data_IF_921392862716
#
_entry.id   IF_921392862716
#
_cell.length_a   1.000
_cell.length_b   1.000
_cell.length_c   1.000
_cell.angle_alpha   90.00
_cell.angle_beta   90.00
_cell.angle_gamma   90.00
#
_symmetry.space_group_name_H-M   'P 1'
#
loop_
_entity.id
_entity.type
_entity.pdbx_description
1 polymer ?
#
# COMPACT_ATOMS: atom_id res chain seq x y z
N UNK A 1 -28.88 12.78 -9.28
CA UNK A 1 -27.24 13.37 -10.42
C UNK A 1 -27.64 11.92 -11.48
N UNK A 2 -27.75 11.80 -12.65
CA UNK A 2 -28.50 11.43 -13.92
C UNK A 2 -27.02 10.84 -14.61
N UNK A 3 -26.81 9.50 -15.39
CA UNK A 3 -26.24 9.02 -15.19
C UNK A 3 -25.88 10.02 -17.27
N UNK A 4 -24.33 10.30 -17.42
CA UNK A 4 -24.28 10.93 -18.15
C UNK A 4 -24.46 10.61 -19.93
N UNK A 5 -24.99 9.11 -19.94
CA UNK A 5 -25.01 8.68 -21.25
C UNK A 5 -26.60 8.65 -21.79
N UNK A 6 -27.74 9.07 -20.83
CA UNK A 6 -28.98 9.42 -21.29
C UNK A 6 -29.13 10.49 -22.38
N UNK A 7 -29.20 9.66 -23.31
CA UNK A 7 -29.97 11.55 -24.34
C UNK A 7 -31.52 10.68 -24.48
N UNK A 8 -32.10 12.04 -23.99
CA UNK A 8 -33.90 11.95 -23.69
C UNK A 8 -33.53 13.15 -24.67
N UNK A 9 -33.95 12.69 -26.05
CA UNK A 9 -34.84 14.20 -26.24
C UNK A 9 -36.55 13.77 -26.78
N UNK A 10 -37.45 14.38 -26.37
CA UNK A 10 -38.80 14.19 -26.63
C UNK A 10 -39.11 13.67 -28.26
N UNK A 11 -39.64 12.36 -28.82
CA UNK A 11 -39.83 12.71 -30.00
C UNK A 11 -41.72 12.81 -30.58
N UNK A 12 -40.95 13.60 -31.41
CA UNK A 12 -42.40 13.94 -32.55
C UNK A 12 -42.47 13.03 -33.33
N UNK A 13 -43.11 12.68 -33.63
CA UNK A 13 -43.97 11.61 -34.61
C UNK A 13 -43.33 11.98 -35.86
N UNK A 14 -42.28 11.60 -36.91
CA UNK A 14 -42.89 11.39 -38.59
C UNK A 14 -42.41 9.94 -38.63
N UNK A 15 -43.69 9.29 -39.57
CA UNK A 15 -43.33 8.08 -39.81
C UNK A 15 -42.57 8.12 -41.55
N UNK A 16 -41.47 7.36 -41.74
CA UNK A 16 -40.68 6.85 -42.43
C UNK A 16 -39.93 5.71 -42.85
N UNK A 17 -39.90 4.64 -43.90
CA UNK A 17 -39.39 3.36 -43.98
C UNK A 17 -37.67 3.26 -44.53
N UNK A 18 -37.67 2.43 -44.04
CA UNK A 18 -35.85 1.62 -44.69
C UNK A 18 -35.04 1.81 -43.96
N UNK A 19 -34.55 1.45 -43.34
CA UNK A 19 -32.56 0.84 -43.91
C UNK A 19 -32.53 -0.41 -42.84
N UNK A 20 -32.05 -1.36 -43.85
CA UNK A 20 -31.64 -2.73 -42.94
C UNK A 20 -30.27 -2.92 -43.04
N UNK A 21 -29.32 -1.98 -41.78
CA UNK A 21 -27.56 -2.32 -41.16
C UNK A 21 -27.74 -1.77 -39.91
N UNK A 22 -27.89 -2.30 -38.69
CA UNK A 22 -26.86 -2.39 -37.69
C UNK A 22 -27.46 -3.78 -36.88
N UNK A 23 -26.69 -4.65 -37.10
CA UNK A 23 -26.71 -5.48 -35.55
C UNK A 23 -25.80 -4.35 -34.86
N UNK A 24 -26.45 -3.80 -34.06
CA UNK A 24 -25.92 -3.02 -32.81
C UNK A 24 -26.57 -3.44 -31.81
N UNK A 25 -26.35 -4.46 -31.11
CA UNK A 25 -27.17 -5.19 -29.90
C UNK A 25 -27.38 -3.89 -28.86
N UNK A 26 -28.77 -3.91 -28.87
CA UNK A 26 -29.63 -3.04 -27.74
C UNK A 26 -28.79 -2.74 -26.98
N UNK A 27 -27.93 -2.19 -25.84
CA UNK A 27 -27.54 -2.30 -24.89
C UNK A 27 -29.46 -2.31 -23.83
N UNK A 28 -29.89 -3.56 -23.00
CA UNK A 28 -30.73 -3.16 -22.17
C UNK A 28 -30.40 -1.99 -21.56
N UNK A 29 -31.66 -0.88 -21.97
CA UNK A 29 -32.06 0.36 -20.58
C UNK A 29 -32.00 0.37 -19.53
N UNK A 30 -31.32 -0.15 -18.83
CA UNK A 30 -30.82 -0.95 -17.12
C UNK A 30 -31.01 0.84 -16.44
N UNK A 31 -32.01 0.58 -15.45
CA UNK A 31 -32.43 1.73 -14.71
C UNK A 31 -31.13 1.91 -13.82
N UNK A 32 -31.22 2.98 -12.75
CA UNK A 32 -29.76 3.15 -12.29
C UNK A 32 -30.08 2.48 -10.96
N UNK A 33 -31.50 1.93 -10.47
CA UNK A 33 -31.59 1.18 -9.53
C UNK A 33 -31.22 -0.31 -9.39
N UNK A 34 -31.55 -0.74 -10.50
CA UNK A 34 -31.35 -2.14 -10.90
C UNK A 34 -29.92 -2.20 -11.65
N UNK A 35 -29.14 -1.16 -11.97
CA UNK A 35 -27.86 -1.38 -12.18
C UNK A 35 -26.99 -1.13 -10.73
N UNK A 36 -27.05 -0.80 -9.77
CA UNK A 36 -26.42 -0.41 -8.26
C UNK A 36 -26.90 -1.15 -7.77
N UNK A 37 -28.08 -2.39 -8.17
CA UNK A 37 -28.62 -3.16 -6.74
C UNK A 37 -29.42 -2.15 -5.83
N UNK A 38 -30.00 -1.40 -5.90
CA UNK A 38 -29.96 -0.25 -4.30
C UNK A 38 -31.14 -1.35 -3.52
N UNK A 39 -31.89 -2.45 -4.70
CA UNK A 39 -33.01 -3.12 -3.65
C UNK A 39 -32.02 -3.89 -2.42
N UNK A 40 -31.15 -4.79 -2.92
CA UNK A 40 -30.13 -5.20 -1.95
C UNK A 40 -28.96 -4.08 -0.98
N UNK A 41 -28.66 -3.29 -1.35
CA UNK A 41 -27.74 -2.31 -1.07
C UNK A 41 -28.64 -1.60 0.17
N UNK A 42 -30.06 -1.15 -0.26
CA UNK A 42 -30.07 -0.05 0.67
C UNK A 42 -31.09 -1.01 2.12
N UNK A 43 -31.73 -2.06 1.74
CA UNK A 43 -32.24 -3.38 2.54
C UNK A 43 -31.50 -4.00 3.39
N UNK A 44 -30.00 -4.20 3.22
CA UNK A 44 -28.87 -4.85 4.31
C UNK A 44 -28.65 -3.69 5.41
N UNK A 45 -28.87 -3.22 6.01
CA UNK A 45 -29.39 -2.54 7.32
C UNK A 45 -30.33 -3.28 8.37
N UNK A 46 -29.61 -3.71 9.22
CA UNK A 46 -30.85 -4.25 10.24
C UNK A 46 -30.02 -3.96 11.25
N UNK A 47 -30.99 -3.11 12.52
CA UNK A 47 -30.38 -2.68 13.97
C UNK A 47 -30.67 -4.36 14.93
N UNK A 48 -29.26 -4.50 15.52
CA UNK A 48 -29.81 -5.18 16.44
C UNK A 48 -30.15 -5.04 17.53
N UNK A 49 -30.46 -3.96 18.28
CA UNK A 49 -31.04 -3.57 19.36
C UNK A 49 -32.48 -3.43 19.19
N UNK A 50 -32.94 -3.14 18.03
CA UNK A 50 -34.41 -3.47 17.43
C UNK A 50 -34.70 -4.84 17.44
N UNK A 51 -34.12 -5.51 16.46
CA UNK A 51 -33.97 -6.94 16.97
C UNK A 51 -34.16 -7.99 18.04
N UNK A 52 -33.13 -7.50 18.85
CA UNK A 52 -33.06 -8.35 20.57
C UNK A 52 -33.29 -7.32 20.83
N UNK A 53 -33.39 -6.56 21.40
CA UNK A 53 -33.32 -5.26 22.40
C UNK A 53 -34.92 -4.87 22.80
N UNK A 54 -35.52 -4.65 21.73
CA UNK A 54 -37.15 -4.31 21.37
C UNK A 54 -37.15 -2.64 21.79
N UNK A 55 -35.78 -2.19 21.23
CA UNK A 55 -35.13 -0.80 21.57
C UNK A 55 -34.69 -0.36 19.86
N UNK A 56 -35.13 0.93 19.78
CA UNK A 56 -34.28 1.65 18.65
C UNK A 56 -33.30 2.28 19.31
N UNK A 57 -31.94 1.99 18.98
CA UNK A 57 -30.84 2.83 19.36
C UNK A 57 -30.47 3.52 18.24
N UNK A 58 -30.72 4.72 17.83
CA UNK A 58 -30.71 5.59 16.59
C UNK A 58 -29.00 5.81 16.35
N UNK A 59 -28.49 5.47 16.61
CA UNK A 59 -26.58 5.97 16.23
C UNK A 59 -25.76 4.26 16.29
N UNK A 60 -27.06 3.43 16.73
CA UNK A 60 -26.92 1.75 15.90
C UNK A 60 -26.69 1.73 13.98
N UNK A 61 -27.53 2.82 13.37
CA UNK A 61 -27.71 2.81 12.15
C UNK A 61 -26.68 3.35 11.22
N UNK A 62 -26.04 4.65 11.97
CA UNK A 62 -24.35 4.80 11.75
C UNK A 62 -23.28 4.41 11.97
N UNK A 63 -23.42 3.41 12.87
CA UNK A 63 -22.42 2.11 13.23
C UNK A 63 -22.53 1.05 11.97
N UNK A 64 -23.96 0.91 11.49
CA UNK A 64 -24.11 -0.18 10.34
C UNK A 64 -23.24 0.53 9.06
N UNK A 65 -23.77 1.48 8.74
CA UNK A 65 -23.48 1.94 7.75
C UNK A 65 -22.09 2.58 7.60
N UNK A 66 -21.57 3.08 8.58
CA UNK A 66 -20.30 3.47 8.54
C UNK A 66 -19.50 2.27 8.18
N UNK A 67 -19.62 1.19 8.85
CA UNK A 67 -19.04 0.00 8.69
C UNK A 67 -19.20 -1.03 7.14
N UNK A 68 -20.34 -0.66 6.50
CA UNK A 68 -20.38 -1.02 5.22
C UNK A 68 -19.98 -0.21 4.17
N UNK A 69 -19.89 0.89 4.46
CA UNK A 69 -19.14 1.83 3.52
C UNK A 69 -17.56 1.18 3.50
N UNK A 70 -17.18 1.21 4.78
CA UNK A 70 -15.64 0.81 4.61
C UNK A 70 -15.16 -0.84 3.65
N UNK A 71 -16.72 -1.67 4.10
CA UNK A 71 -16.25 -2.90 3.10
C UNK A 71 -16.62 -2.97 1.63
N UNK A 72 -17.29 -1.67 1.77
CA UNK A 72 -17.52 -1.71 0.10
C UNK A 72 -16.33 -1.23 -0.72
N UNK A 73 -15.25 -0.22 0.54
CA UNK A 73 -14.08 0.59 -0.43
C UNK A 73 -13.06 -0.37 0.06
N UNK A 74 -12.71 -1.67 0.70
CA UNK A 74 -12.06 -3.04 0.81
C UNK A 74 -12.67 -3.66 -0.38
N UNK A 75 -13.66 -4.02 -0.60
CA UNK A 75 -13.52 -4.56 -2.08
C UNK A 75 -13.51 -4.12 -3.02
N UNK A 76 -12.84 -2.42 -3.18
CA UNK A 76 -12.60 -1.97 -4.17
C UNK A 76 -11.18 -1.44 -4.40
N UNK A 77 -10.34 -1.55 -2.90
CA UNK A 77 -9.32 -1.90 -3.36
C UNK A 77 -8.72 -3.32 -3.25
N UNK A 78 -9.44 -4.76 -2.61
CA UNK A 78 -9.10 -5.47 -3.16
C UNK A 78 -9.26 -5.97 -4.83
N UNK A 79 -10.29 -5.30 -5.47
CA UNK A 79 -10.46 -5.26 -7.08
C UNK A 79 -8.94 -4.86 -7.69
N UNK A 80 -9.03 -3.62 -6.77
CA UNK A 80 -7.25 -2.80 -7.94
C UNK A 80 -6.15 -4.04 -7.24
N UNK A 81 -6.12 -4.50 -6.28
CA UNK A 81 -4.69 -4.85 -5.99
C UNK A 81 -4.93 -6.04 -6.58
N UNK A 82 -5.66 -6.95 -7.40
CA UNK A 82 -5.68 -7.91 -7.75
C UNK A 82 -5.12 -7.56 -9.29
N UNK A 83 -5.77 -6.67 -9.98
CA UNK A 83 -5.33 -6.41 -10.82
C UNK A 83 -4.10 -5.88 -11.04
N UNK A 84 -3.43 -5.18 -9.94
CA UNK A 84 -2.64 -4.48 -10.24
C UNK A 84 -1.22 -5.86 -9.66
N UNK A 85 -1.91 -6.70 -9.05
CA UNK A 85 -0.64 -8.17 -9.10
C UNK A 85 -0.54 -8.98 -10.46
N UNK A 86 -1.82 -8.99 -11.05
CA UNK A 86 -1.78 -9.45 -12.68
C UNK A 86 -0.40 -8.95 -13.44
N UNK A 87 -0.84 -7.13 -13.29
CA UNK A 87 0.08 -6.68 -14.35
C UNK A 87 1.58 -6.77 -13.97
N UNK A 88 2.19 -7.02 -12.54
CA UNK A 88 3.12 -7.51 -12.12
C UNK A 88 3.62 -8.88 -12.37
N UNK A 89 2.81 -10.00 -12.49
CA UNK A 89 3.04 -11.08 -12.25
C UNK A 89 3.54 -11.63 -14.30
N UNK A 90 3.58 -10.02 -14.58
CA UNK A 90 3.85 -10.64 -16.42
C UNK A 90 5.85 -10.41 -16.30
N UNK A 91 6.11 -10.78 -17.45
CA UNK A 91 8.09 -11.54 -17.08
C UNK A 91 8.13 -9.92 -18.22
N UNK A 92 7.33 -8.66 -18.84
CA UNK A 92 7.78 -7.93 -19.20
C UNK A 92 6.76 -6.74 -18.60
N UNK A 93 6.88 -5.69 -17.95
CA UNK A 93 6.42 -4.41 -17.89
C UNK A 93 6.67 -3.51 -19.06
N UNK A 94 5.76 -3.04 -20.12
CA UNK A 94 5.45 -2.21 -20.99
C UNK A 94 5.21 -0.99 -20.67
N UNK A 95 5.68 0.59 -20.57
CA UNK A 95 5.14 1.36 -20.33
C UNK A 95 3.55 1.72 -20.24
N UNK A 96 2.78 1.21 -21.03
CA UNK A 96 1.94 1.40 -21.03
C UNK A 96 0.94 0.49 -20.03
N UNK A 97 1.19 -0.80 -19.45
CA UNK A 97 1.35 -1.51 -18.01
C UNK A 97 1.72 -0.60 -17.10
N UNK A 98 2.69 0.09 -17.30
CA UNK A 98 3.24 0.69 -15.79
C UNK A 98 2.51 1.95 -16.00
N UNK A 99 1.85 2.47 -16.22
CA UNK A 99 0.86 3.80 -16.37
C UNK A 99 -0.51 3.04 -15.69
N UNK A 100 -0.96 1.94 -16.16
CA UNK A 100 -1.83 1.29 -15.46
C UNK A 100 -1.48 1.21 -14.05
N UNK A 101 -0.57 0.86 -13.90
CA UNK A 101 -0.46 0.36 -12.49
C UNK A 101 -0.18 1.39 -11.46
N UNK A 102 0.52 2.78 -12.11
CA UNK A 102 0.74 3.66 -11.55
C UNK A 102 -0.59 4.50 -11.36
N UNK A 103 -1.84 4.40 -12.34
CA UNK A 103 -3.04 4.69 -12.01
C UNK A 103 -4.21 4.13 -10.91
N UNK A 104 -3.58 3.34 -11.04
CA UNK A 104 -4.51 2.18 -9.52
C UNK A 104 -4.10 2.32 -8.32
N UNK A 105 -2.72 1.95 -8.28
CA UNK A 105 -1.69 2.68 -6.87
C UNK A 105 -2.37 3.79 -6.79
N UNK A 106 -2.22 5.17 -7.31
CA UNK A 106 -3.03 6.24 -7.12
C UNK A 106 -3.97 6.32 -6.75
N UNK A 107 -5.31 5.11 -7.38
CA UNK A 107 -6.78 5.21 -6.86
C UNK A 107 -7.08 4.59 -5.33
N UNK A 108 -6.05 3.66 -5.15
CA UNK A 108 -5.86 3.03 -3.57
C UNK A 108 -5.14 3.82 -2.82
N UNK A 109 -5.00 5.09 -3.46
CA UNK A 109 -4.48 6.25 -2.36
C UNK A 109 -5.32 6.53 -1.84
N UNK A 110 -5.96 6.89 -3.03
CA UNK A 110 -7.37 8.29 -2.96
C UNK A 110 -7.96 7.37 -1.77
N UNK A 111 -8.23 6.19 -2.30
CA UNK A 111 -9.17 5.67 -1.64
C UNK A 111 -8.99 5.17 0.30
N UNK A 112 -8.04 5.31 0.48
CA UNK A 112 -7.53 4.92 1.55
C UNK A 112 -7.48 6.54 2.31
N UNK A 113 -7.12 7.60 1.73
CA UNK A 113 -7.33 8.99 2.45
C UNK A 113 -8.42 8.74 2.80
N UNK A 114 -9.39 8.39 1.81
CA UNK A 114 -11.31 8.81 1.98
C UNK A 114 -11.52 8.09 3.19
N UNK A 115 -10.57 6.95 3.72
CA UNK A 115 -11.39 5.62 4.92
C UNK A 115 -10.79 6.21 6.08
N UNK A 116 -9.51 7.23 5.88
CA UNK A 116 -8.77 8.09 7.17
C UNK A 116 -9.43 8.74 7.57
N UNK A 117 -10.24 9.96 6.28
CA UNK A 117 -10.85 10.68 6.97
C UNK A 117 -12.44 9.95 7.30
N UNK A 118 -12.91 8.90 7.11
CA UNK A 118 -13.97 8.35 6.68
C UNK A 118 -14.57 8.24 8.35
N UNK A 119 -13.74 8.16 9.31
CA UNK A 119 -13.85 7.66 10.99
C UNK A 119 -13.89 9.22 11.80
N UNK A 120 -14.09 10.17 11.25
CA UNK A 120 -14.58 11.60 11.78
C UNK A 120 -16.55 11.47 11.66
N UNK A 121 -16.75 11.01 11.00
CA UNK A 121 -18.27 10.73 10.53
C UNK A 121 -19.01 10.00 11.82
N UNK A 122 -18.23 8.75 12.68
CA UNK A 122 -18.48 7.45 13.47
C UNK A 122 -17.70 8.82 14.90
N UNK A 123 -17.36 9.25 14.91
CA UNK A 123 -16.61 10.37 16.00
C UNK A 123 -17.33 10.94 16.58
N UNK A 124 -18.41 11.68 15.77
CA UNK A 124 -19.98 11.89 15.86
C UNK A 124 -20.90 11.56 16.89
N UNK A 125 -20.87 10.16 17.10
CA UNK A 125 -21.76 9.38 18.04
C UNK A 125 -21.15 9.54 19.26
N UNK A 126 -21.60 10.07 20.89
CA UNK A 126 -21.42 9.90 22.14
C UNK A 126 -20.67 9.08 22.36
N UNK A 127 -19.78 8.49 23.37
CA UNK A 127 -19.66 7.28 24.08
C UNK A 127 -20.63 6.63 24.83
N UNK A 128 -21.11 7.63 25.30
CA UNK A 128 -22.72 7.06 26.19
C UNK A 128 -24.23 5.95 25.26
N UNK A 129 -24.49 6.83 23.78
CA UNK A 129 -25.17 6.50 23.02
C UNK A 129 -24.75 4.84 22.50
N UNK A 130 -23.19 4.78 22.31
CA UNK A 130 -22.42 3.22 21.67
C UNK A 130 -22.51 2.54 23.11
N UNK A 131 -22.64 2.66 24.01
CA UNK A 131 -23.06 1.75 25.44
C UNK A 131 -24.38 1.31 25.47
N UNK A 132 -25.26 2.08 24.58
CA UNK A 132 -26.96 1.46 25.04
C UNK A 132 -27.33 0.45 23.67
N UNK A 133 -26.31 0.04 22.69
CA UNK A 133 -26.45 -0.91 21.77
C UNK A 133 -25.09 -1.88 21.61
N UNK A 134 -24.21 -1.29 22.38
CA UNK A 134 -22.69 -2.47 22.34
C UNK A 134 -22.86 -3.80 22.83
N UNK A 135 -23.72 -4.33 24.03
CA UNK A 135 -24.24 -5.32 24.46
C UNK A 135 -24.37 -6.24 22.76
N UNK A 136 -24.99 -5.74 22.00
CA UNK A 136 -25.66 -6.60 20.86
C UNK A 136 -24.97 -7.06 20.18
N UNK A 137 -23.74 -6.45 20.08
CA UNK A 137 -22.32 -6.93 19.10
C UNK A 137 -21.59 -7.96 19.44
N UNK A 138 -21.18 -8.44 20.74
CA UNK A 138 -20.83 -9.36 21.34
C UNK A 138 -21.37 -10.60 20.60
N UNK A 139 -20.52 -11.84 20.16
CA UNK A 139 -19.19 -11.45 20.28
C UNK A 139 -18.05 -10.75 18.66
N UNK A 140 -19.23 -10.56 17.61
CA UNK A 140 -18.58 -9.82 16.40
C UNK A 140 -17.73 -8.61 17.43
N UNK A 141 -16.49 -8.37 16.05
CA UNK A 141 -15.60 -7.49 16.28
C UNK A 141 -15.20 -7.35 15.09
N UNK A 142 -14.20 -5.95 14.63
CA UNK A 142 -13.54 -6.06 13.51
C UNK A 142 -12.15 -7.30 12.92
N UNK A 143 -12.08 -7.70 14.21
CA UNK A 143 -11.03 -9.01 13.72
C UNK A 143 -11.31 -10.02 12.87
N UNK A 144 -12.82 -9.72 12.65
CA UNK A 144 -13.31 -10.57 11.68
C UNK A 144 -13.62 -9.99 10.45
N UNK A 145 -13.11 -8.89 10.42
CA UNK A 145 -13.06 -7.96 8.71
C UNK A 145 -12.11 -8.68 7.97
N UNK A 146 -13.38 -10.04 7.02
CA UNK A 146 -11.82 -11.01 5.90
C UNK A 146 -11.36 -9.84 5.44
N UNK A 147 -12.20 -9.09 4.59
CA UNK A 147 -11.73 -8.30 3.53
C UNK A 147 -10.46 -6.96 3.81
N UNK A 148 -10.59 -6.98 5.02
CA UNK A 148 -9.18 -6.20 5.97
C UNK A 148 -7.96 -6.89 6.63
N UNK A 149 -8.26 -8.04 6.16
CA UNK A 149 -7.55 -9.46 6.42
C UNK A 149 -6.41 -9.77 4.91
N UNK A 150 -7.72 -10.22 4.00
CA UNK A 150 -7.30 -10.12 2.70
C UNK A 150 -6.27 -9.00 1.93
N UNK A 151 -6.59 -7.91 1.78
CA UNK A 151 -5.78 -6.84 1.86
C UNK A 151 -4.58 -6.93 2.80
N UNK A 152 -4.09 -7.22 3.99
CA UNK A 152 -3.06 -7.10 4.86
C UNK A 152 -2.28 -8.32 3.99
N UNK A 153 -2.84 -9.50 3.70
CA UNK A 153 -1.93 -10.52 3.24
C UNK A 153 -1.68 -10.43 1.51
N UNK A 154 -2.46 -9.66 1.34
CA UNK A 154 -2.33 -8.91 -0.30
C UNK A 154 -1.28 -8.11 -0.60
N UNK A 155 -0.72 -7.65 0.19
CA UNK A 155 -0.03 -6.78 0.30
C UNK A 155 1.81 -7.27 0.35
N UNK A 156 1.40 -8.10 1.42
CA UNK A 156 2.52 -8.93 2.15
C UNK A 156 2.53 -8.70 3.82
N UNK A 157 1.90 -8.85 4.90
CA UNK A 157 1.71 -8.84 5.72
C UNK A 157 2.43 -10.05 6.39
N UNK A 158 3.09 -10.45 6.89
CA UNK A 158 3.44 -12.02 7.27
C UNK A 158 2.68 -12.68 8.56
N UNK A 159 2.57 -13.48 8.74
CA UNK A 159 2.00 -14.07 9.86
C UNK A 159 3.09 -13.93 11.41
N UNK A 160 4.16 -13.68 11.28
CA UNK A 160 5.45 -14.10 12.30
C UNK A 160 5.46 -12.58 12.65
N UNK A 161 5.07 -11.64 11.46
CA UNK A 161 5.23 -9.90 12.21
C UNK A 161 3.68 -9.58 13.17
N UNK A 162 2.98 -10.23 13.26
CA UNK A 162 1.42 -9.90 13.43
C UNK A 162 1.44 -10.18 14.89
N UNK A 163 1.53 -9.23 15.80
CA UNK A 163 0.84 -9.17 17.63
C UNK A 163 0.06 -10.01 17.35
N UNK A 164 0.12 -11.05 18.44
CA UNK A 164 -0.27 -12.39 19.18
C UNK A 164 -1.52 -11.65 19.92
N UNK A 165 -2.66 -11.62 19.14
CA UNK A 165 -4.22 -11.30 20.26
C UNK A 165 -4.22 -12.37 21.51
N UNK A 166 -4.58 -13.25 21.11
CA UNK A 166 -4.75 -14.80 21.90
C UNK A 166 -3.15 -15.90 21.65
N UNK A 167 -3.24 -16.84 22.47
CA UNK A 167 -2.09 -18.01 22.33
C UNK A 167 -2.30 -18.41 20.43
N UNK A 168 -3.83 -18.23 19.97
CA UNK A 168 -3.94 -18.98 18.72
C UNK A 168 -3.90 -17.86 17.64
N UNK A 169 -3.44 -18.70 16.39
CA UNK A 169 -3.19 -17.59 15.27
C UNK A 169 -4.40 -16.93 14.86
N UNK A 170 -4.00 -15.79 14.09
CA UNK A 170 -5.36 -14.54 13.74
C UNK A 170 -6.39 -15.42 12.91
N UNK A 171 -6.05 -16.23 11.99
CA UNK A 171 -7.50 -17.25 11.61
C UNK A 171 -8.64 -17.59 12.69
N UNK A 172 -8.18 -17.82 13.67
CA UNK A 172 -8.72 -18.81 15.12
C UNK A 172 -10.14 -17.89 14.96
N UNK A 173 -10.13 -16.93 14.87
CA UNK A 173 -11.22 -15.41 14.56
C UNK A 173 -12.28 -15.98 14.10
N UNK A 174 -12.48 -16.77 12.81
CA UNK A 174 -13.36 -16.81 11.74
C UNK A 174 -13.50 -18.31 11.99
N UNK A 175 -14.73 -18.22 12.35
CA UNK A 175 -15.77 -20.11 12.29
C UNK A 175 -15.96 -20.47 11.15
N UNK A 176 -16.54 -19.74 10.04
CA UNK A 176 -17.37 -19.85 8.77
C UNK A 176 -16.35 -20.78 7.77
N UNK A 177 -15.94 -21.46 7.08
CA UNK A 177 -15.21 -22.51 6.34
C UNK A 177 -14.62 -21.38 4.91
N UNK A 178 -15.71 -20.68 4.76
CA UNK A 178 -15.68 -19.75 3.43
C UNK A 178 -14.64 -18.55 3.98
N UNK A 179 -15.01 -18.31 5.06
CA UNK A 179 -13.78 -17.07 5.25
C UNK A 179 -12.86 -17.62 5.85
N UNK A 180 -12.22 -18.61 5.99
CA UNK A 180 -11.20 -19.34 6.26
C UNK A 180 -10.38 -19.78 5.06
N UNK A 181 -10.71 -20.20 4.28
CA UNK A 181 -10.15 -20.90 2.81
C UNK A 181 -10.29 -19.36 2.46
N UNK A 182 -10.71 -18.26 2.43
CA UNK A 182 -10.57 -16.98 1.65
C UNK A 182 -9.72 -16.18 2.03
N UNK A 183 -9.24 -16.42 3.61
CA UNK A 183 -7.95 -15.61 4.12
C UNK A 183 -6.57 -16.80 3.34
N UNK A 184 -6.76 -18.03 3.71
CA UNK A 184 -6.22 -19.14 3.52
C UNK A 184 -5.38 -18.96 1.98
N UNK A 185 -6.31 -18.83 1.16
CA UNK A 185 -5.95 -18.59 -0.07
C UNK A 185 -4.91 -17.39 -0.23
N UNK A 186 -5.58 -16.13 0.52
CA UNK A 186 -4.76 -14.68 0.14
C UNK A 186 -3.25 -14.97 1.08
N UNK A 187 -2.98 -16.17 1.94
CA UNK A 187 -1.80 -16.12 2.30
C UNK A 187 -0.71 -16.92 1.70
N UNK A 188 -1.05 -17.81 0.67
CA UNK A 188 -0.46 -18.57 -0.21
C UNK A 188 0.10 -17.58 -1.54
N UNK A 189 -1.37 -16.76 -1.76
CA UNK A 189 -0.77 -16.46 -3.30
C UNK A 189 0.14 -15.45 -2.75
N UNK A 190 0.77 -14.81 -4.37
CA UNK A 190 2.07 -14.23 -4.49
C UNK A 190 1.41 -13.04 -4.30
N UNK A 191 2.34 -12.33 -2.95
CA UNK A 191 1.56 -10.89 -2.57
C UNK A 191 2.77 -9.77 -3.70
N UNK A 192 1.86 -8.75 -3.47
CA UNK A 192 2.34 -7.40 -4.00
C UNK A 192 3.78 -7.13 -3.70
N UNK A 193 4.12 -7.39 -2.73
CA UNK A 193 5.88 -7.26 -2.37
C UNK A 193 6.56 -7.82 -2.74
N UNK A 194 6.14 -9.23 -3.02
CA UNK A 194 7.19 -10.08 -3.61
C UNK A 194 7.36 -9.88 -4.99
N UNK A 195 5.78 -9.42 -5.52
CA UNK A 195 5.76 -9.26 -7.38
C UNK A 195 6.79 -7.66 -7.56
N UNK A 196 6.82 -6.65 -6.72
CA UNK A 196 7.55 -5.49 -6.56
C UNK A 196 9.09 -6.02 -6.72
N UNK A 197 9.01 -7.13 -5.57
CA UNK A 197 11.22 -7.63 -5.18
C UNK A 197 10.91 -8.05 -6.41
N UNK A 198 10.30 -8.67 -7.12
CA UNK A 198 10.50 -9.11 -8.73
C UNK A 198 10.88 -8.72 -9.56
N UNK A 199 9.64 -7.19 -9.87
CA UNK A 199 9.98 -6.14 -11.00
C UNK A 199 11.21 -5.68 -10.68
N UNK A 200 11.86 -5.08 -9.49
CA UNK A 200 13.39 -4.71 -8.65
C UNK A 200 14.17 -5.02 -9.27
N UNK A 201 14.26 -6.48 -8.89
CA UNK A 201 15.47 -7.29 -8.87
C UNK A 201 16.03 -7.14 -10.62
N UNK A 202 15.24 -6.93 -11.68
CA UNK A 202 15.16 -6.51 -13.40
C UNK A 202 15.23 -4.87 -13.94
N UNK A 203 15.67 -4.25 -12.50
CA UNK A 203 15.63 -2.78 -12.92
C UNK A 203 16.63 -2.84 -13.86
N UNK A 204 16.95 -2.00 -14.80
CA UNK A 204 18.00 -1.71 -15.77
C UNK A 204 19.07 -1.01 -15.27
N UNK A 205 20.14 -1.94 -15.54
CA UNK A 205 21.51 -0.89 -14.96
C UNK A 205 22.32 -1.86 -13.47
N UNK A 206 21.44 -2.79 -12.96
CA UNK A 206 22.21 -3.76 -12.16
C UNK A 206 23.00 -4.54 -12.54
N UNK A 207 22.77 -4.65 -14.18
CA UNK A 207 23.88 -5.35 -14.32
C UNK A 207 25.46 -5.83 -14.42
N UNK A 208 26.33 -6.44 -13.61
CA UNK A 208 27.56 -6.40 -13.95
C UNK A 208 28.48 -5.86 -14.56
N UNK A 209 27.79 -6.34 -15.76
CA UNK A 209 28.75 -6.73 -17.84
C UNK A 209 28.20 -5.68 -18.36
N UNK A 210 26.98 -4.27 -17.39
CA UNK A 210 26.42 -3.40 -17.86
C UNK A 210 26.89 -2.57 -17.27
N UNK A 211 25.74 -1.13 -17.08
CA UNK A 211 26.42 0.12 -15.89
C UNK A 211 27.00 -0.52 -14.91
N UNK A 212 26.51 -1.09 -14.40
CA UNK A 212 27.08 -1.76 -12.62
C UNK A 212 26.98 -1.16 -12.07
N UNK A 213 25.38 -0.42 -11.68
CA UNK A 213 25.05 0.63 -10.58
C UNK A 213 26.13 0.05 -9.63
N UNK A 214 25.46 -0.62 -8.54
CA UNK A 214 26.02 -1.40 -7.52
C UNK A 214 27.64 -1.31 -6.93
N UNK A 215 28.48 -1.33 -8.11
CA UNK A 215 29.94 -1.15 -7.85
C UNK A 215 30.20 0.29 -7.93
N UNK A 216 30.07 1.13 -9.05
CA UNK A 216 29.80 2.56 -9.13
C UNK A 216 29.11 3.32 -7.79
N UNK A 217 28.17 2.99 -7.07
CA UNK A 217 27.63 3.28 -5.94
C UNK A 217 28.44 3.36 -4.71
N UNK A 218 29.13 1.97 -4.66
CA UNK A 218 30.20 1.26 -3.46
C UNK A 218 31.36 2.52 -3.80
N UNK A 219 31.90 2.57 -4.97
CA UNK A 219 33.29 3.48 -5.23
C UNK A 219 32.95 4.75 -4.29
N UNK A 220 32.15 5.05 -4.87
CA UNK A 220 31.67 6.54 -4.68
C UNK A 220 31.47 6.50 -3.37
N UNK A 221 30.50 5.88 -2.35
CA UNK A 221 30.59 6.02 -0.90
C UNK A 221 32.05 5.90 -0.47
N UNK A 222 33.15 4.68 -0.79
CA UNK A 222 34.43 4.86 -0.48
C UNK A 222 35.19 5.80 -0.62
N UNK A 223 35.05 6.48 -2.01
CA UNK A 223 35.82 7.47 -2.15
C UNK A 223 35.66 8.75 -1.16
N UNK A 224 34.14 8.65 -0.77
CA UNK A 224 33.51 9.81 0.27
C UNK A 224 33.83 9.37 1.95
N UNK A 225 34.43 8.12 2.27
CA UNK A 225 34.69 8.26 3.34
C UNK A 225 36.58 8.17 3.47
N UNK A 226 37.19 7.71 2.28
CA UNK A 226 38.05 8.18 2.26
C UNK A 226 38.48 9.81 2.12
N UNK A 227 38.05 10.95 1.42
CA UNK A 227 37.59 11.91 1.64
C UNK A 227 37.80 12.82 3.15
N UNK A 228 36.58 11.91 3.71
CA UNK A 228 36.58 12.13 5.45
C UNK A 228 37.33 11.87 6.34
N UNK A 229 38.53 10.39 6.13
CA UNK A 229 39.45 10.21 6.34
C UNK A 229 40.77 11.30 6.42
N UNK A 230 40.93 11.60 5.28
CA UNK A 230 41.99 12.47 4.65
C UNK A 230 41.81 14.24 5.49
N UNK A 231 40.22 14.35 5.90
CA UNK A 231 40.47 15.81 6.72
C UNK A 231 39.88 15.20 7.79
N UNK A 232 39.20 14.38 8.60
CA UNK A 232 40.05 13.47 10.08
C UNK A 232 41.55 13.85 10.51
N UNK A 233 42.57 13.29 9.46
CA UNK A 233 44.04 13.24 9.66
C UNK A 233 44.98 14.56 9.59
N UNK A 234 43.95 15.86 9.05
CA UNK A 234 44.91 16.82 8.43
C UNK A 234 44.07 17.72 9.26
N UNK A 235 42.77 17.75 9.91
CA UNK A 235 42.37 18.28 11.13
C UNK A 235 43.30 19.08 12.10
N UNK A 236 43.36 20.08 12.55
CA UNK A 236 44.18 20.76 13.58
C UNK A 236 43.36 20.82 15.34
N UNK A 237 42.24 21.25 15.09
CA UNK A 237 40.90 21.26 15.65
C UNK A 237 40.24 20.18 16.64
N UNK A 238 40.55 19.84 17.50
CA UNK A 238 40.16 18.65 18.36
C UNK A 238 38.71 18.60 18.12
N UNK A 239 38.33 19.64 18.62
CA UNK A 239 36.61 19.48 18.06
C UNK A 239 35.94 18.88 16.78
N UNK A 240 36.52 19.76 15.65
CA UNK A 240 35.89 19.17 14.67
C UNK A 240 36.11 17.94 14.57
N UNK A 241 37.75 17.66 14.78
CA UNK A 241 38.18 16.28 14.61
C UNK A 241 37.13 15.21 15.20
N UNK A 242 36.99 15.40 16.64
CA UNK A 242 35.89 14.45 16.77
C UNK A 242 34.44 14.54 16.20
N UNK A 243 33.60 15.38 15.91
CA UNK A 243 32.62 15.90 14.85
C UNK A 243 32.64 14.83 14.28
N UNK A 244 33.91 14.94 12.58
CA UNK A 244 34.14 14.14 11.63
C UNK A 244 33.87 12.72 12.25
N UNK A 245 34.67 12.28 12.75
CA UNK A 245 35.08 10.95 13.16
C UNK A 245 34.11 10.79 13.85
N UNK A 246 33.34 11.02 14.30
CA UNK A 246 31.41 10.60 14.49
C UNK A 246 30.78 10.38 13.41
N UNK A 247 30.96 11.88 12.05
CA UNK A 247 30.09 11.29 11.21
C UNK A 247 31.03 10.56 10.34
N UNK A 248 32.51 10.10 10.09
CA UNK A 248 32.74 9.11 9.56
C UNK A 248 32.09 7.34 9.85
N UNK A 249 32.57 7.37 11.06
CA UNK A 249 32.15 6.12 12.21
C UNK A 249 30.60 5.37 11.96
N UNK A 250 29.21 6.77 11.59
CA UNK A 250 27.72 6.66 11.48
C UNK A 250 27.94 6.48 10.19
N UNK A 251 28.75 6.64 9.15
CA UNK A 251 28.70 6.66 7.62
C UNK A 251 28.70 5.59 7.44
N UNK A 252 29.51 5.29 8.33
CA UNK A 252 30.67 3.68 7.71
C UNK A 252 29.71 2.39 7.85
N UNK A 253 29.17 2.71 9.37
CA UNK A 253 28.38 1.75 10.15
C UNK A 253 27.14 1.62 9.22
N UNK A 254 26.11 2.66 8.67
CA UNK A 254 25.27 2.72 8.03
C UNK A 254 25.40 1.67 6.56
N UNK A 255 26.32 2.16 5.53
CA UNK A 255 26.90 1.68 4.36
C UNK A 255 26.98 0.54 4.67
N UNK A 256 28.09 -0.16 6.08
CA UNK A 256 28.17 -1.67 5.84
C UNK A 256 27.17 -2.22 5.64
N UNK A 257 26.25 -2.08 6.75
CA UNK A 257 24.76 -2.97 6.70
C UNK A 257 24.25 -2.76 4.86
N UNK A 258 24.45 -2.02 4.02
CA UNK A 258 24.19 -1.95 3.15
C UNK A 258 24.87 -2.73 1.90
N UNK A 259 26.10 -2.85 1.64
CA UNK A 259 27.08 -3.21 0.65
C UNK A 259 27.50 -4.52 1.06
N UNK A 260 27.17 -5.26 2.88
CA UNK A 260 27.21 -6.57 2.99
C UNK A 260 25.85 -7.34 2.76
N UNK A 261 25.98 -8.35 1.61
CA UNK A 261 24.93 -9.30 1.76
C UNK A 261 24.50 -9.73 2.76
N UNK A 262 25.60 -10.19 3.80
CA UNK A 262 25.08 -11.41 4.66
C UNK A 262 24.64 -10.46 6.19
N UNK A 263 25.22 -9.45 6.43
CA UNK A 263 24.64 -8.30 7.20
C UNK A 263 22.57 -8.56 6.64
N UNK A 264 22.66 -7.30 5.38
CA UNK A 264 21.55 -7.88 4.60
C UNK A 264 20.36 -8.51 5.00
N UNK A 265 20.78 -9.71 4.95
CA UNK A 265 20.51 -11.00 5.11
C UNK A 265 20.04 -11.50 6.00
N UNK A 266 20.52 -11.17 7.36
CA UNK A 266 20.61 -11.10 8.57
C UNK A 266 19.62 -9.95 9.05
N UNK A 267 19.20 -8.85 8.66
CA UNK A 267 18.13 -7.85 9.07
C UNK A 267 16.80 -8.39 8.07
N UNK A 268 17.21 -8.70 7.08
CA UNK A 268 15.53 -9.32 6.16
C UNK A 268 15.17 -10.69 7.10
N UNK A 269 15.91 -11.28 8.00
CA UNK A 269 15.85 -12.97 8.88
C UNK A 269 14.76 -12.09 9.90
N UNK A 270 15.75 -11.14 10.43
CA UNK A 270 14.74 -10.88 11.54
C UNK A 270 13.48 -9.57 11.30
N UNK A 271 13.37 -9.37 10.48
CA UNK A 271 12.11 -8.72 9.90
C UNK A 271 12.18 -7.08 10.10
N UNK A 272 13.52 -6.78 10.21
CA UNK A 272 14.09 -5.40 10.48
C UNK A 272 13.92 -4.76 8.81
N UNK A 273 14.55 -5.72 7.57
CA UNK A 273 14.19 -5.26 6.24
C UNK A 273 13.06 -6.31 5.58
N UNK A 274 12.49 -5.78 4.31
CA UNK A 274 11.24 -6.81 3.31
C UNK A 274 12.11 -7.40 2.03
N UNK A 275 13.01 -6.49 1.46
CA UNK A 275 13.55 -6.56 0.10
C UNK A 275 14.45 -7.79 0.03
N UNK A 276 14.76 -8.60 -0.94
CA UNK A 276 15.92 -8.85 -1.64
C UNK A 276 17.08 -7.51 -1.88
N UNK A 277 17.97 -8.37 -1.66
CA UNK A 277 19.85 -7.32 -1.52
C UNK A 277 19.41 -6.34 -3.06
N UNK A 278 19.11 -7.27 -3.95
CA UNK A 278 19.15 -7.09 -5.19
C UNK A 278 17.79 -5.92 -5.79
N UNK A 279 16.83 -6.35 -5.32
CA UNK A 279 15.45 -5.59 -4.93
C UNK A 279 15.89 -4.07 -4.22
N UNK A 280 16.41 -3.74 -2.74
CA UNK A 280 16.70 -2.91 -2.32
C UNK A 280 17.67 -2.08 -3.65
N UNK A 281 18.56 -2.93 -4.12
CA UNK A 281 19.79 -1.77 -4.96
C UNK A 281 18.74 -1.04 -6.30
N UNK A 282 17.62 -1.42 -6.96
CA UNK A 282 16.97 -1.72 -7.88
C UNK A 282 15.98 -0.13 -7.44
N UNK A 283 15.33 -0.26 -6.31
CA UNK A 283 14.66 0.54 -5.47
C UNK A 283 15.52 2.14 -5.54
N UNK A 284 17.10 1.57 -4.88
CA UNK A 284 17.24 2.98 -5.08
C UNK A 284 18.23 3.09 -6.31
N UNK A 285 18.28 2.82 -7.32
CA UNK A 285 18.76 3.14 -8.75
C UNK A 285 17.32 3.81 -8.94
N UNK A 286 16.46 2.74 -9.05
CA UNK A 286 15.09 4.03 -9.58
C UNK A 286 14.87 5.61 -8.66
N UNK A 287 14.89 5.29 -7.21
CA UNK A 287 15.05 6.42 -6.57
C UNK A 287 16.41 7.98 -6.96
N UNK A 288 17.48 7.18 -7.23
CA UNK A 288 18.39 8.39 -7.02
C UNK A 288 18.21 8.62 -9.02
N UNK A 289 18.05 7.96 -9.91
CA UNK A 289 17.60 8.37 -11.51
C UNK A 289 16.28 8.72 -11.84
N UNK A 290 15.14 9.07 -10.52
CA UNK A 290 14.14 9.44 -11.11
C UNK A 290 13.43 10.24 -12.27
N UNK A 291 14.39 11.21 -12.12
CA UNK A 291 14.36 12.25 -13.49
C UNK A 291 14.23 11.83 -14.90
N UNK A 292 14.74 10.18 -14.78
CA UNK A 292 15.07 9.77 -16.17
C UNK A 292 13.89 9.13 -16.59
N UNK A 293 13.26 9.46 -18.15
CA UNK A 293 12.11 8.94 -18.48
C UNK A 293 11.66 7.91 -17.99
N UNK A 294 12.24 6.64 -18.57
CA UNK A 294 12.19 5.42 -18.17
C UNK A 294 12.10 5.29 -16.46
N UNK A 295 12.39 5.71 -15.69
CA UNK A 295 12.54 6.03 -14.20
C UNK A 295 11.52 6.42 -13.77
N UNK A 296 10.71 7.71 -14.01
CA UNK A 296 9.82 8.61 -13.77
C UNK A 296 8.54 7.54 -13.24
N UNK A 297 7.94 7.04 -13.83
CA UNK A 297 6.58 5.65 -13.82
C UNK A 297 7.13 5.10 -12.60
N UNK A 298 8.07 4.27 -13.13
CA UNK A 298 8.79 3.27 -11.58
C UNK A 298 9.33 4.16 -10.26
N UNK A 299 9.27 5.30 -9.90
CA UNK A 299 9.42 5.88 -8.90
C UNK A 299 8.30 6.93 -8.31
N UNK A 300 6.97 6.91 -9.11
CA UNK A 300 6.01 7.01 -8.83
C UNK A 300 4.88 6.19 -8.39
N UNK A 301 5.54 4.77 -9.06
CA UNK A 301 5.19 3.54 -8.32
C UNK A 301 5.61 3.26 -6.43
N UNK A 302 6.72 3.32 -6.37
CA UNK A 302 7.67 3.46 -4.73
C UNK A 302 6.84 4.30 -3.90
N UNK A 303 6.83 5.90 -4.43
CA UNK A 303 6.25 6.51 -3.79
C UNK A 303 4.39 6.36 -3.49
N UNK A 304 3.66 6.12 -4.20
CA UNK A 304 2.45 5.28 -3.92
C UNK A 304 2.33 4.37 -3.23
N UNK A 305 3.44 2.91 -3.39
CA UNK A 305 3.06 2.16 -2.46
C UNK A 305 3.77 2.31 -1.02
N UNK A 306 4.30 3.35 -0.55
CA UNK A 306 5.26 3.88 0.70
C UNK A 306 4.29 4.97 1.09
N UNK A 307 3.01 5.56 0.10
CA UNK A 307 1.65 6.15 0.42
C UNK A 307 0.70 5.23 0.85
N UNK A 308 0.46 4.02 0.66
CA UNK A 308 -0.46 3.04 0.72
C UNK A 308 0.21 2.65 1.96
N UNK A 309 1.08 2.48 2.42
CA UNK A 309 1.82 1.58 4.13
C UNK A 309 1.32 3.16 5.11
N UNK A 310 1.43 4.40 4.57
CA UNK A 310 1.26 5.70 5.46
C UNK A 310 0.07 5.47 5.62
N UNK A 311 -1.14 5.48 4.39
CA UNK A 311 -2.46 5.80 4.73
C UNK A 311 -3.06 4.62 5.79
N UNK A 312 -2.93 3.34 5.56
CA UNK A 312 -3.03 2.18 6.55
C UNK A 312 -2.77 2.38 7.70
N UNK A 313 -1.35 2.61 7.95
CA UNK A 313 -1.08 3.08 9.29
C UNK A 313 -2.03 4.15 10.27
N UNK A 314 -2.15 5.37 9.27
CA UNK A 314 -2.77 7.09 9.93
C UNK A 314 -4.53 6.53 9.83
N UNK A 315 -5.08 5.30 8.91
CA UNK A 315 -6.35 4.81 9.53
C UNK A 315 -6.10 3.80 10.93
N UNK A 316 -4.97 3.14 10.97
CA UNK A 316 -5.22 2.12 12.29
C UNK A 316 -4.90 2.94 13.33
N UNK A 317 -4.12 4.53 13.20
CA UNK A 317 -3.87 5.39 14.27
C UNK A 317 -5.25 6.20 14.52
N UNK A 318 -6.30 6.69 13.32
CA UNK A 318 -7.30 7.31 14.19
C UNK A 318 -8.15 6.06 14.67
N UNK A 319 -8.35 4.93 14.37
CA UNK A 319 -9.15 3.95 14.78
C UNK A 319 -8.80 3.51 15.98
N UNK A 320 -7.20 3.81 16.33
CA UNK A 320 -7.16 3.60 17.85
C UNK A 320 -7.28 4.75 18.52
N UNK A 321 -7.59 6.14 18.10
CA UNK A 321 -7.81 7.25 18.46
C UNK A 321 -9.40 6.85 18.92
N UNK A 322 -10.18 6.68 18.21
CA UNK A 322 -11.52 7.01 17.99
C UNK A 322 -11.83 5.51 19.09
N UNK A 323 -11.19 4.41 19.37
CA UNK A 323 -11.44 3.30 20.58
C UNK A 323 -11.59 3.81 21.51
N UNK A 324 -10.40 4.36 21.69
CA UNK A 324 -9.83 5.05 23.22
C UNK A 324 -11.06 5.97 23.47
N UNK A 325 -11.80 7.18 22.81
CA UNK A 325 -12.71 7.92 22.74
C UNK A 325 -14.18 6.71 23.68
N UNK A 326 -14.09 5.80 22.94
CA UNK A 326 -15.55 5.13 22.87
C UNK A 326 -15.66 4.08 23.96
N UNK A 327 -14.43 3.35 23.94
CA UNK A 327 -14.33 2.65 25.40
C UNK A 327 -13.18 2.78 26.46
N UNK A 328 -12.90 3.44 26.63
CA UNK A 328 -11.48 3.69 26.91
C UNK A 328 -10.04 2.89 26.60
N UNK A 329 -9.09 3.09 28.05
CA UNK A 329 -8.27 2.06 27.63
C UNK A 329 -8.26 0.32 28.25
N UNK A 330 -9.54 0.40 29.53
CA UNK A 330 -9.67 -0.45 30.50
C UNK A 330 -10.72 -1.59 30.16
N UNK A 331 -11.65 -1.25 29.11
CA UNK A 331 -12.46 -2.11 28.41
C UNK A 331 -11.61 -3.24 27.58
N UNK A 332 -12.33 -4.44 27.81
CA UNK A 332 -11.87 -5.05 26.66
C UNK A 332 -12.77 -4.85 25.20
N UNK A 333 -11.99 -5.65 24.23
CA UNK A 333 -12.86 -5.31 23.53
C UNK A 333 -13.91 -6.48 23.36
N UNK A 334 -14.95 -6.69 22.42
CA UNK A 334 -15.88 -7.35 22.52
C UNK A 334 -15.38 -8.61 20.83
N UNK A 335 -14.21 -8.56 20.92
CA UNK A 335 -13.99 -10.01 19.98
C UNK A 335 -12.68 -10.57 21.23
N UNK A 336 -12.81 -10.14 22.54
CA UNK A 336 -12.08 -10.71 23.57
C UNK A 336 -10.39 -9.93 23.57
N UNK A 337 -10.09 -8.85 22.64
CA UNK A 337 -8.50 -8.50 23.43
C UNK A 337 -8.68 -7.57 24.16
N UNK A 338 -7.52 -6.84 24.73
CA UNK A 338 -7.25 -5.84 25.59
C UNK A 338 -7.77 -4.59 24.56
N UNK A 339 -8.45 -4.67 23.45
CA UNK A 339 -9.20 -3.21 23.62
C UNK A 339 -7.88 -2.18 22.85
N UNK A 340 -7.45 -1.40 23.33
CA UNK A 340 -7.11 -0.34 22.78
C UNK A 340 -5.32 -0.78 22.94
N UNK A 341 -4.90 -1.35 24.07
CA UNK A 341 -3.44 -2.05 23.73
C UNK A 341 -2.94 -2.64 22.79
N UNK A 342 -3.87 -3.77 22.27
CA UNK A 342 -3.93 -4.48 21.19
C UNK A 342 -3.58 -3.60 20.11
N UNK A 343 -4.59 -2.63 19.84
CA UNK A 343 -4.67 -1.84 18.33
C UNK A 343 -3.63 -0.74 18.13
N UNK A 344 -3.45 -0.13 19.62
CA UNK A 344 -1.92 0.62 19.64
C UNK A 344 -0.81 -0.27 19.20
N UNK A 345 -0.52 -1.46 19.49
CA UNK A 345 0.73 -2.40 19.18
C UNK A 345 0.94 -2.55 17.57
N UNK A 346 -0.42 -2.66 16.58
CA UNK A 346 -0.71 -2.76 15.43
C UNK A 346 0.15 -1.57 14.51
N UNK A 347 -0.28 -0.56 15.22
CA UNK A 347 0.92 0.78 14.81
C UNK A 347 2.65 0.55 14.81
N UNK A 348 2.66 -0.64 15.14
CA UNK A 348 4.47 -0.56 14.92
C UNK A 348 4.93 -0.76 13.27
N UNK A 349 5.82 -0.93 12.54
CA UNK A 349 6.10 -0.70 11.67
C UNK A 349 6.87 -2.29 11.43
N UNK A 350 6.14 -3.32 12.17
CA UNK A 350 5.84 -4.72 12.05
C UNK A 350 5.03 -4.88 10.27
N UNK A 351 3.88 -4.16 10.62
CA UNK A 351 3.05 -4.18 9.86
C UNK A 351 3.32 -3.08 8.45
N UNK A 352 4.12 -2.44 8.14
CA UNK A 352 4.63 -1.78 7.31
C UNK A 352 5.33 -2.71 6.16
N UNK A 353 4.97 -2.83 4.88
CA UNK A 353 5.17 -3.47 3.72
C UNK A 353 6.44 -3.14 3.59
N UNK A 354 6.52 -2.22 2.68
CA UNK A 354 7.38 -1.38 2.50
C UNK A 354 8.49 -0.42 3.04
N UNK A 355 8.48 -1.00 4.22
CA UNK A 355 9.64 -0.27 4.77
C UNK A 355 11.09 0.41 4.64
N UNK A 356 11.23 -0.41 3.51
CA UNK A 356 12.63 -0.78 3.17
C UNK A 356 12.23 0.74 2.04
N UNK A 357 11.41 0.95 1.64
CA UNK A 357 11.19 2.31 0.28
C UNK A 357 11.56 3.51 1.41
N UNK A 358 11.00 3.66 2.21
CA UNK A 358 10.92 4.61 3.42
C UNK A 358 12.55 4.97 3.97
N UNK A 359 12.98 3.80 4.68
CA UNK A 359 14.77 3.38 4.53
C UNK A 359 15.40 3.82 3.45
N UNK A 360 15.24 3.74 2.27
CA UNK A 360 15.91 4.35 1.38
C UNK A 360 16.57 5.91 1.80
N UNK A 361 16.15 6.50 2.15
CA UNK A 361 16.23 8.22 2.43
C UNK A 361 17.67 8.22 3.11
N UNK A 362 17.44 7.03 4.43
CA UNK A 362 19.02 6.85 4.86
C UNK A 362 20.46 6.49 3.94
N UNK A 363 20.17 6.27 2.68
CA UNK A 363 21.32 5.78 1.82
C UNK A 363 21.69 6.43 0.52
N UNK A 364 21.16 7.65 0.78
CA UNK A 364 20.80 8.74 -0.07
C UNK A 364 21.87 9.54 -0.21
N UNK A 365 22.79 9.65 -1.20
CA UNK A 365 23.79 11.12 -1.08
C UNK A 365 23.88 12.07 -2.02
N UNK A 366 24.53 13.22 -2.21
CA UNK A 366 24.68 14.50 -2.56
C UNK A 366 24.27 14.24 -4.01
N UNK A 367 23.65 14.72 -4.75
CA UNK A 367 23.29 14.42 -6.35
C UNK A 367 24.55 15.07 -7.33
N UNK A 368 25.72 15.32 -6.94
CA UNK A 368 26.51 15.59 -7.69
C UNK A 368 27.81 14.28 -7.21
N UNK A 369 27.41 13.58 -6.21
CA UNK A 369 27.70 12.84 -6.17
C UNK A 369 27.30 10.93 -6.59
N UNK A 370 26.31 11.24 -7.32
CA UNK A 370 25.42 10.01 -8.03
C UNK A 370 26.57 10.03 -9.34
N UNK A 371 26.74 8.46 -9.44
CA UNK A 371 27.42 7.97 -10.65
C UNK A 371 26.33 8.64 -12.08
N UNK A 372 27.43 9.32 -12.74
CA UNK A 372 27.06 9.81 -13.96
C UNK A 372 26.67 8.22 -15.35
N UNK A 373 25.13 8.11 -15.31
CA UNK A 373 24.83 7.68 -16.70
C UNK A 373 25.86 8.12 -17.99
N UNK A 374 26.18 6.32 -18.16
CA UNK A 374 26.63 6.32 -19.35
C UNK A 374 26.37 7.07 -20.69
N UNK A 375 26.30 7.56 -21.99
CA UNK A 375 25.68 7.29 -22.82
C UNK A 375 24.90 6.20 -23.56
N UNK A 376 25.32 4.96 -23.45
CA UNK A 376 24.57 3.81 -23.38
C UNK A 376 23.64 3.78 -22.62
N UNK A 377 23.80 4.18 -21.15
CA UNK A 377 22.66 3.78 -20.76
C UNK A 377 21.51 5.59 -20.58
N UNK A 378 22.25 6.35 -21.00
CA UNK A 378 21.05 7.80 -20.91
C UNK A 378 19.99 7.28 -22.22
N UNK A 379 20.58 6.48 -23.10
CA UNK A 379 20.04 5.98 -24.27
C UNK A 379 18.77 4.70 -23.51
N UNK A 380 19.43 3.79 -23.25
CA UNK A 380 18.57 2.69 -22.38
C UNK A 380 17.60 2.89 -22.06
N UNK A 381 17.77 4.80 -21.21
CA UNK A 381 16.59 5.14 -19.98
C UNK A 381 15.67 6.05 -20.89
N UNK A 382 16.31 6.49 -21.90
CA UNK A 382 15.11 7.83 -23.07
C UNK A 382 13.99 6.52 -23.65
N UNK A 383 13.26 7.31 -23.91
CA UNK A 383 12.14 7.23 -24.76
C UNK A 383 12.50 7.31 -26.26
N UNK A 384 13.09 7.64 -26.53
CA UNK A 384 13.43 8.27 -28.32
C UNK A 384 14.96 6.91 -28.29
N UNK A 385 14.69 5.61 -29.05
CA UNK A 385 15.38 5.14 -30.13
C UNK A 385 15.85 6.15 -30.79
N UNK A 386 17.15 6.62 -30.80
CA UNK A 386 18.05 7.10 -32.49
C UNK A 386 17.40 5.73 -33.36
N UNK A 387 16.35 6.48 -34.27
CA UNK A 387 16.31 6.09 -35.48
C UNK A 387 17.73 6.47 -36.50
N UNK A 388 18.38 4.73 -36.64
CA UNK A 388 19.39 4.77 -37.55
C UNK A 388 19.08 5.47 -38.80
N UNK A 389 19.24 7.17 -39.16
CA UNK A 389 19.70 7.32 -39.90
C UNK A 389 21.05 7.21 -40.87
N UNK A 390 21.23 6.40 -41.25
CA UNK A 390 22.12 5.75 -42.26
C UNK A 390 21.69 6.26 -43.51
N UNK A 391 21.50 7.65 -44.01
CA UNK A 391 21.85 7.87 -45.39
C UNK A 391 22.61 9.00 -45.84
#
# INVERSE_FOLDING_TARGET
MACPFSSSRPVEALDDKKNPTANGSKLPNMLYGEYLQLDKLLNCVTLASETYGNEVVHDEHLFIITHQAYELWFKQIIFELNSVRKLFSSEAIDENRMLRITSRLNRIVVILKLLVDQIVILETMAPLDFMEFRQYLSPASGFQSVQFRVIENMLGVKNEQRVNFSKDKYISVFTDPESINTVLESENDTSLCVLVQRWLERTPGLEKNGFNFWKKFEDTVMNQLECLKFQIDHETDESKKNELQVEYDHKKNTFDSLFDVEKHNALVARGERRFSHKAFQGALMISLYREEPRFNQPFHVLTQLTDIDACITKWRYNHVLMVQRMIGSQQLGTGGSSGYWYLRSTLSDRYKVFVDLCNLSTFLIRACDIPPLTPQMKQRLSIQQESDTEE
#
